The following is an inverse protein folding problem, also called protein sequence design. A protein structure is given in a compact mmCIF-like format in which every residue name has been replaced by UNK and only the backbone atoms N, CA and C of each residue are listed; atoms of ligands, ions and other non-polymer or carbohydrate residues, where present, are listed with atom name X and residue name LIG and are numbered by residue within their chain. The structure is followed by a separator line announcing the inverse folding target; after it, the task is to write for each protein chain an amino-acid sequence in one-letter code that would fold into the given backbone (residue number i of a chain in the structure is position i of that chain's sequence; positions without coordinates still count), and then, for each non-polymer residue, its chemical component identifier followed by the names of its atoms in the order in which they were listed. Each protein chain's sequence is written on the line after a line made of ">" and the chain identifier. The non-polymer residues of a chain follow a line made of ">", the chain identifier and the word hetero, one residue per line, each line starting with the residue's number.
data_IF_841012808707
#
_entry.id   IF_841012808707
#
_cell.length_a   1.000
_cell.length_b   1.000
_cell.length_c   1.000
_cell.angle_alpha   90.00
_cell.angle_beta   90.00
_cell.angle_gamma   90.00
#
_symmetry.space_group_name_H-M   'P 1'
#
loop_
_entity.id
_entity.type
_entity.pdbx_description
1 polymer ?
#
# COMPACT_ATOMS: atom_id res chain seq x y z
N UNK A 1 -48.33 31.82 59.12
CA UNK A 1 -48.85 32.88 58.95
C UNK A 1 -48.48 33.64 57.65
N UNK A 2 -49.18 33.19 57.15
CA UNK A 2 -49.23 34.76 55.76
C UNK A 2 -48.23 34.48 54.50
N UNK A 3 -47.83 34.50 53.12
CA UNK A 3 -49.26 34.35 52.47
C UNK A 3 -48.13 33.79 50.86
N UNK A 4 -49.27 33.15 50.57
CA UNK A 4 -49.90 33.47 48.41
C UNK A 4 -48.93 34.12 47.85
N UNK A 5 -48.80 34.21 46.40
CA UNK A 5 -48.34 34.44 45.00
C UNK A 5 -48.18 33.75 44.09
N UNK A 6 -49.44 33.84 43.80
CA UNK A 6 -49.44 33.18 42.18
C UNK A 6 -49.13 33.69 41.63
N UNK A 7 -48.35 33.77 40.29
CA UNK A 7 -48.50 34.46 38.78
C UNK A 7 -47.77 33.62 37.85
N UNK A 8 -48.36 32.91 36.94
CA UNK A 8 -48.84 32.61 35.67
C UNK A 8 -49.35 33.96 35.03
N UNK A 9 -49.27 33.80 33.30
CA UNK A 9 -48.73 33.42 32.07
C UNK A 9 -47.93 33.99 31.27
N UNK A 10 -47.03 33.16 30.20
CA UNK A 10 -47.24 33.83 29.29
C UNK A 10 -46.93 32.81 27.99
N UNK A 11 -47.82 31.91 27.71
CA UNK A 11 -47.86 31.03 26.51
C UNK A 11 -47.60 32.09 25.11
N UNK A 12 -46.21 31.99 24.39
CA UNK A 12 -45.50 32.50 23.13
C UNK A 12 -45.33 30.92 22.46
N UNK A 13 -47.15 31.19 21.65
CA UNK A 13 -46.84 30.00 20.19
C UNK A 13 -46.31 30.60 19.08
N UNK A 14 -45.04 29.85 18.79
CA UNK A 14 -43.90 30.04 17.47
C UNK A 14 -44.48 28.95 16.38
N UNK A 15 -44.94 29.44 15.96
CA UNK A 15 -45.60 28.37 14.69
C UNK A 15 -44.15 28.09 13.46
N UNK A 16 -43.59 27.01 13.86
CA UNK A 16 -42.86 26.41 13.08
C UNK A 16 -43.12 26.23 11.78
N UNK A 17 -42.99 27.18 10.60
CA UNK A 17 -42.88 26.85 9.14
C UNK A 17 -41.99 25.53 8.73
N UNK A 18 -43.09 24.65 8.48
CA UNK A 18 -42.56 23.65 7.53
C UNK A 18 -42.19 24.40 6.41
N UNK A 19 -40.86 24.48 6.23
CA UNK A 19 -40.24 25.07 4.52
C UNK A 19 -39.91 23.30 3.72
N UNK A 20 -40.67 22.01 2.99
CA UNK A 20 -40.70 21.34 2.91
C UNK A 20 -39.66 21.83 1.32
N UNK A 21 -38.20 21.32 1.52
CA UNK A 21 -37.15 21.45 0.26
C UNK A 21 -37.43 20.09 -0.10
N UNK A 22 -38.20 19.99 -1.18
CA UNK A 22 -37.91 19.06 -2.40
C UNK A 22 -36.68 18.83 -3.20
N UNK A 23 -36.17 17.40 -2.89
CA UNK A 23 -35.48 16.77 -4.22
C UNK A 23 -33.96 17.47 -4.92
N UNK A 24 -33.31 17.04 -3.65
CA UNK A 24 -32.03 16.93 -4.08
C UNK A 24 -31.06 15.32 -4.40
N UNK A 25 -31.54 14.76 -5.64
CA UNK A 25 -30.61 13.31 -5.64
C UNK A 25 -29.15 13.74 -6.16
N UNK A 26 -28.38 13.52 -4.72
CA UNK A 26 -26.96 13.80 -4.73
C UNK A 26 -26.81 12.72 -6.10
N UNK A 27 -26.72 12.67 -7.18
CA UNK A 27 -25.54 12.31 -8.22
C UNK A 27 -24.31 11.94 -7.86
N UNK A 28 -24.34 10.86 -7.11
CA UNK A 28 -22.80 10.32 -7.06
C UNK A 28 -21.95 10.49 -8.48
N UNK A 29 -21.60 11.92 -8.73
CA UNK A 29 -20.44 11.95 -9.18
C UNK A 29 -19.24 10.65 -9.54
N UNK A 30 -19.52 10.08 -10.39
CA UNK A 30 -18.60 8.92 -11.00
C UNK A 30 -17.88 9.82 -11.90
N UNK A 31 -16.79 10.59 -11.13
CA UNK A 31 -15.56 10.84 -11.97
C UNK A 31 -14.96 10.20 -12.90
N UNK A 32 -15.67 9.86 -13.78
CA UNK A 32 -15.07 9.20 -15.06
C UNK A 32 -13.78 9.74 -15.19
N UNK A 33 -12.89 9.02 -14.67
CA UNK A 33 -11.68 9.94 -15.02
C UNK A 33 -11.14 9.87 -16.65
N UNK A 34 -11.97 10.74 -17.45
CA UNK A 34 -11.30 11.39 -18.60
C UNK A 34 -9.44 11.55 -18.67
N UNK A 35 -9.46 11.20 -19.89
CA UNK A 35 -7.80 10.82 -19.89
C UNK A 35 -7.73 12.10 -20.46
N UNK A 36 -7.26 12.99 -18.96
CA UNK A 36 -6.11 13.94 -19.28
C UNK A 36 -4.98 13.38 -19.23
N UNK A 37 -3.73 14.33 -19.58
CA UNK A 37 -2.49 14.06 -18.60
C UNK A 37 -2.71 14.39 -17.15
N UNK A 38 -3.42 14.19 -16.33
CA UNK A 38 -3.54 14.69 -14.76
C UNK A 38 -2.63 14.98 -13.91
N UNK A 39 -1.57 15.62 -13.55
CA UNK A 39 -0.50 15.35 -12.47
C UNK A 39 -1.05 14.51 -11.41
N UNK A 40 -0.25 13.48 -11.28
CA UNK A 40 -0.16 12.49 -10.01
C UNK A 40 0.42 12.86 -9.11
N UNK A 41 -0.17 13.97 -7.93
CA UNK A 41 0.29 14.53 -7.09
C UNK A 41 -0.26 13.72 -5.71
N UNK A 42 1.12 13.18 -5.06
CA UNK A 42 1.14 12.70 -3.98
C UNK A 42 0.18 12.89 -2.46
N UNK A 43 0.05 14.84 -2.45
CA UNK A 43 -0.47 15.38 -1.73
C UNK A 43 -1.91 14.45 -2.02
N UNK A 44 -2.74 14.92 -1.05
CA UNK A 44 -3.90 14.32 -0.59
C UNK A 44 -4.24 12.79 -0.68
N UNK A 45 -3.29 11.72 -1.42
CA UNK A 45 -3.43 10.54 -1.82
C UNK A 45 -3.51 9.55 -0.33
N UNK A 46 -3.66 8.57 0.18
CA UNK A 46 -3.45 7.50 0.93
C UNK A 46 -2.41 7.29 1.25
N UNK A 47 -1.72 7.15 2.29
CA UNK A 47 -0.47 6.95 2.31
C UNK A 47 -0.36 5.80 3.08
N UNK A 48 0.47 4.80 2.43
CA UNK A 48 0.86 3.54 2.53
C UNK A 48 2.47 3.40 3.08
N UNK A 49 3.06 2.61 3.92
CA UNK A 49 4.53 2.10 3.74
C UNK A 49 4.76 1.29 3.59
N UNK A 50 6.09 0.33 3.43
CA UNK A 50 6.05 -0.89 3.40
C UNK A 50 7.76 -0.79 4.18
N UNK A 51 7.65 -1.60 4.48
CA UNK A 51 8.50 -2.56 5.42
C UNK A 51 9.46 -3.78 5.58
N UNK A 52 10.99 -3.70 5.81
CA UNK A 52 11.31 -5.52 5.66
C UNK A 52 12.32 -5.43 7.23
N UNK A 53 12.52 -6.53 7.40
CA UNK A 53 14.11 -6.76 8.13
C UNK A 53 14.97 -6.46 8.43
N UNK A 54 15.23 -5.55 7.23
CA UNK A 54 16.36 -4.47 7.23
C UNK A 54 15.92 -3.11 8.14
N UNK A 55 14.58 -2.86 8.38
CA UNK A 55 14.08 -1.68 8.65
C UNK A 55 14.01 -1.71 10.53
N UNK A 56 14.16 -0.54 10.82
CA UNK A 56 15.02 0.71 10.30
C UNK A 56 16.18 0.23 9.92
N UNK A 57 16.65 1.23 8.60
CA UNK A 57 17.60 0.86 7.99
C UNK A 57 19.11 1.30 8.69
N UNK A 58 19.11 1.91 9.56
CA UNK A 58 19.64 2.08 10.28
C UNK A 58 20.26 1.04 11.51
N UNK A 59 19.46 0.40 11.42
CA UNK A 59 19.86 -0.94 12.65
C UNK A 59 20.00 -2.00 12.09
N UNK A 60 19.95 -2.19 10.67
CA UNK A 60 19.92 -3.21 9.89
C UNK A 60 19.10 -4.55 10.37
N UNK A 61 19.50 -5.66 9.96
CA UNK A 61 18.41 -6.48 10.00
C UNK A 61 18.97 -7.65 11.58
N UNK A 62 20.19 -7.20 12.22
CA UNK A 62 20.06 -7.83 13.37
C UNK A 62 19.67 -6.84 14.42
N UNK A 63 19.17 -5.29 13.97
CA UNK A 63 18.87 -4.54 15.14
C UNK A 63 17.57 -4.66 15.42
N UNK A 64 16.67 -4.22 16.27
CA UNK A 64 15.05 -4.01 17.11
C UNK A 64 14.49 -3.12 16.03
N UNK A 65 12.83 -3.88 15.42
CA UNK A 65 12.13 -2.98 14.71
C UNK A 65 11.77 -1.55 15.08
N UNK A 66 10.69 -1.28 14.36
CA UNK A 66 9.82 0.02 14.70
C UNK A 66 9.33 -0.06 16.16
N UNK A 67 9.80 0.06 17.16
CA UNK A 67 8.89 0.42 18.60
C UNK A 67 7.24 1.03 18.07
N UNK A 68 6.48 0.55 19.19
CA UNK A 68 4.89 1.12 19.28
C UNK A 68 4.81 2.59 19.23
N UNK A 69 6.18 3.56 19.48
CA UNK A 69 6.44 4.54 19.63
C UNK A 69 6.18 5.17 18.28
N UNK A 70 7.39 4.76 17.52
CA UNK A 70 7.58 4.83 15.67
C UNK A 70 6.09 4.78 15.09
N UNK A 71 5.28 3.30 15.28
CA UNK A 71 4.16 3.25 14.54
C UNK A 71 3.28 4.30 15.20
N UNK A 72 3.15 4.44 15.80
CA UNK A 72 2.24 5.33 16.70
C UNK A 72 2.14 6.77 15.98
N UNK A 73 3.50 7.29 15.77
CA UNK A 73 3.48 8.62 15.06
C UNK A 73 3.98 8.36 13.41
N UNK A 74 3.85 7.21 13.21
CA UNK A 74 3.86 6.84 11.46
C UNK A 74 2.61 6.90 11.17
N UNK A 75 0.86 6.32 12.39
CA UNK A 75 -0.07 6.66 12.62
C UNK A 75 -0.55 8.38 12.08
N UNK A 76 -0.05 8.76 13.01
CA UNK A 76 -0.31 10.60 13.39
C UNK A 76 0.16 11.31 12.03
N UNK A 77 0.77 10.77 11.50
CA UNK A 77 1.55 11.44 10.36
C UNK A 77 0.65 11.07 9.30
N UNK A 78 -0.53 10.57 9.36
CA UNK A 78 -1.48 10.02 8.09
C UNK A 78 -0.88 9.05 7.71
N UNK A 79 -0.31 7.84 7.84
CA UNK A 79 -0.13 6.28 7.25
C UNK A 79 -1.43 5.92 7.38
N UNK A 80 -2.09 5.01 5.89
CA UNK A 80 -3.07 4.28 6.47
C UNK A 80 -2.92 3.00 6.83
N UNK A 81 -2.01 2.50 5.93
CA UNK A 81 -1.69 1.01 6.14
C UNK A 81 0.33 0.89 5.79
N UNK A 82 0.59 -0.20 6.57
CA UNK A 82 1.83 -0.65 6.48
C UNK A 82 1.60 -2.36 6.19
N UNK A 83 2.61 -2.26 4.89
CA UNK A 83 3.23 -3.79 4.24
C UNK A 83 3.96 -4.35 4.49
N UNK A 84 4.40 -5.62 5.25
CA UNK A 84 5.37 -6.15 5.70
C UNK A 84 6.15 -7.11 5.15
N UNK A 85 7.49 -7.27 4.82
CA UNK A 85 7.66 -8.46 4.46
C UNK A 85 8.19 -9.78 4.94
N UNK A 86 7.38 -11.23 4.44
CA UNK A 86 7.08 -12.32 5.51
C UNK A 86 8.64 -13.01 4.82
N UNK A 87 9.07 -12.86 4.10
CA UNK A 87 10.34 -13.07 3.62
C UNK A 87 11.03 -13.13 2.15
N UNK A 88 12.31 -13.12 1.69
CA UNK A 88 13.09 -13.10 0.53
C UNK A 88 12.84 -14.65 0.10
N UNK A 89 12.40 -15.27 -1.04
CA UNK A 89 12.52 -16.75 -0.95
C UNK A 89 12.45 -17.44 0.08
N UNK A 90 13.53 -18.69 0.46
CA UNK A 90 13.61 -18.58 1.42
C UNK A 90 13.81 -18.81 2.99
N UNK A 91 14.64 -17.05 2.84
CA UNK A 91 14.87 -16.43 4.26
C UNK A 91 13.65 -15.64 4.42
N UNK A 92 13.38 -16.37 6.01
CA UNK A 92 12.23 -15.32 6.12
C UNK A 92 12.72 -13.85 6.89
N UNK A 93 11.59 -13.75 7.26
CA UNK A 93 11.91 -11.76 7.90
C UNK A 93 11.59 -11.79 9.52
N UNK A 94 12.78 -11.80 10.13
CA UNK A 94 12.28 -12.03 11.38
C UNK A 94 11.44 -11.03 12.39
N UNK A 95 11.46 -10.12 11.52
CA UNK A 95 10.52 -8.73 12.01
C UNK A 95 9.16 -8.78 11.43
N UNK A 96 9.10 -9.80 10.98
CA UNK A 96 7.76 -10.00 10.47
C UNK A 96 6.71 -9.72 10.97
N UNK A 97 6.69 -10.67 12.03
CA UNK A 97 5.42 -10.42 12.97
C UNK A 97 5.24 -9.26 13.85
N UNK A 98 6.24 -9.19 14.48
CA UNK A 98 6.06 -7.93 15.22
C UNK A 98 5.67 -6.20 14.36
N UNK A 99 6.35 -6.20 13.22
CA UNK A 99 5.63 -5.44 12.64
C UNK A 99 4.09 -5.56 12.35
N UNK A 100 3.78 -6.80 11.69
CA UNK A 100 2.26 -6.70 12.02
C UNK A 100 1.24 -6.93 12.87
N UNK A 101 1.72 -7.22 13.89
CA UNK A 101 1.18 -6.93 15.45
C UNK A 101 1.16 -5.49 16.04
N UNK A 102 1.99 -4.86 15.54
CA UNK A 102 2.68 -3.79 15.83
C UNK A 102 1.36 -2.21 15.22
N UNK A 103 1.24 -2.82 14.02
CA UNK A 103 0.42 -1.61 12.42
C UNK A 103 -0.93 -2.34 13.24
N UNK A 104 -1.30 -3.46 13.68
CA UNK A 104 -2.62 -3.81 14.33
C UNK A 104 -2.95 -3.35 15.21
N UNK A 105 -2.15 -3.17 16.20
CA UNK A 105 -2.14 -2.39 17.25
C UNK A 105 -2.62 -0.82 17.34
N UNK A 106 -2.04 -0.38 16.27
CA UNK A 106 -2.33 1.01 15.69
C UNK A 106 -3.39 1.35 14.40
N UNK A 107 -3.95 0.03 14.44
CA UNK A 107 -5.23 -0.05 13.65
C UNK A 107 -4.88 0.65 12.21
N UNK A 108 -3.84 0.48 11.42
CA UNK A 108 -3.31 0.01 10.39
C UNK A 108 -3.93 -0.61 9.48
N UNK A 109 -3.92 -0.60 7.72
CA UNK A 109 -4.39 -1.63 7.26
C UNK A 109 -3.36 -2.48 7.01
N UNK A 110 -3.36 -3.90 6.96
CA UNK A 110 -2.39 -4.46 7.53
C UNK A 110 -2.06 -5.46 6.02
N UNK A 111 -0.54 -5.31 5.26
CA UNK A 111 -0.26 -6.38 4.39
C UNK A 111 1.08 -6.83 4.95
N UNK A 112 0.92 -7.68 3.98
CA UNK A 112 2.40 -8.92 3.77
C UNK A 112 2.62 -9.07 2.57
N UNK A 113 4.01 -8.79 2.06
CA UNK A 113 4.81 -9.06 0.54
C UNK A 113 5.71 -10.62 1.03
N UNK A 114 6.15 -10.80 -0.32
CA UNK A 114 6.81 -11.90 -0.32
C UNK A 114 8.16 -11.17 -1.67
N UNK A 115 9.49 -11.00 -0.99
CA UNK A 115 10.09 -10.80 -2.37
C UNK A 115 10.24 -12.45 -3.18
N UNK A 116 9.70 -12.56 -4.33
CA UNK A 116 10.37 -13.64 -5.05
C UNK A 116 11.52 -13.54 -5.79
N UNK A 117 12.35 -14.65 -5.78
CA UNK A 117 13.40 -15.28 -5.99
C UNK A 117 13.10 -15.86 -7.24
N UNK A 118 14.24 -15.81 -8.04
CA UNK A 118 14.71 -16.64 -9.61
C UNK A 118 15.22 -18.20 -8.35
N UNK A 119 15.53 -18.10 -7.93
CA UNK A 119 16.30 -19.62 -7.37
C UNK A 119 15.08 -20.76 -6.81
N UNK A 120 14.12 -20.37 -6.51
CA UNK A 120 12.70 -21.45 -6.95
C UNK A 120 11.64 -21.10 -7.12
N UNK A 121 11.16 -22.02 -7.47
CA UNK A 121 9.32 -22.13 -8.04
C UNK A 121 8.34 -21.18 -7.29
N UNK A 122 8.08 -20.13 -8.37
CA UNK A 122 6.93 -18.90 -7.69
C UNK A 122 5.60 -19.65 -7.08
N UNK A 123 5.14 -21.03 -7.35
CA UNK A 123 4.27 -21.67 -6.71
C UNK A 123 4.81 -21.90 -4.99
N UNK A 124 5.78 -22.71 -5.26
CA UNK A 124 6.32 -22.88 -3.76
C UNK A 124 6.62 -22.17 -3.08
N UNK A 125 6.78 -20.76 -3.93
CA UNK A 125 7.15 -19.51 -2.90
C UNK A 125 5.74 -18.96 -2.54
N UNK A 126 4.85 -18.65 -3.26
CA UNK A 126 3.34 -18.51 -3.13
C UNK A 126 2.78 -19.42 -1.92
N UNK A 127 2.95 -20.78 -1.84
CA UNK A 127 2.31 -21.95 -0.74
C UNK A 127 2.84 -21.25 0.22
N UNK A 128 4.49 -20.66 0.75
CA UNK A 128 5.31 -20.54 1.74
C UNK A 128 4.80 -19.46 2.39
N UNK A 129 4.41 -18.04 1.44
CA UNK A 129 4.05 -16.91 1.68
C UNK A 129 2.84 -17.23 2.14
N UNK A 130 1.39 -17.77 1.50
CA UNK A 130 0.88 -17.95 2.34
C UNK A 130 0.36 -18.26 3.93
N UNK A 131 1.49 -19.53 3.81
CA UNK A 131 1.06 -20.45 5.43
C UNK A 131 2.26 -19.51 6.26
N UNK A 132 3.13 -19.14 5.89
CA UNK A 132 4.07 -18.02 6.68
C UNK A 132 3.15 -16.56 7.30
N UNK A 133 1.93 -15.76 6.63
CA UNK A 133 1.37 -15.13 6.77
C UNK A 133 0.04 -15.58 7.97
N UNK A 134 -0.74 -16.70 7.40
CA UNK A 134 -1.61 -17.36 8.09
C UNK A 134 -0.75 -17.63 9.87
N UNK A 135 0.31 -18.53 9.86
CA UNK A 135 1.22 -18.77 11.23
C UNK A 135 1.42 -17.79 11.68
N UNK A 136 1.80 -16.99 11.42
CA UNK A 136 2.32 -15.31 11.77
C UNK A 136 0.90 -14.72 12.35
N UNK A 137 0.19 -14.26 11.77
CA UNK A 137 -1.10 -13.78 11.97
C UNK A 137 -1.96 -14.91 13.55
N UNK A 138 -2.20 -15.79 12.94
CA UNK A 138 -2.57 -16.41 13.95
C UNK A 138 -1.93 -16.58 15.75
N UNK A 139 -0.50 -17.00 15.41
CA UNK A 139 0.99 -16.57 16.13
C UNK A 139 0.92 -15.12 16.71
N UNK A 140 0.38 -14.13 16.19
CA UNK A 140 -0.07 -12.74 17.08
C UNK A 140 -1.07 -12.68 17.48
N UNK A 141 -1.94 -13.38 17.59
CA UNK A 141 -3.68 -13.07 18.00
C UNK A 141 -4.12 -11.85 17.12
N UNK A 142 -3.68 -11.80 15.33
CA UNK A 142 -4.25 -11.04 15.35
C UNK A 142 -5.51 -11.61 14.33
N UNK A 143 -6.75 -10.97 14.69
CA UNK A 143 -7.84 -11.52 14.32
C UNK A 143 -9.16 -10.61 13.68
N UNK A 144 -9.94 -10.86 12.79
CA UNK A 144 -10.82 -10.85 11.99
C UNK A 144 -9.84 -8.97 11.00
N UNK A 145 -9.34 -9.08 10.67
CA UNK A 145 -8.52 -8.46 9.71
C UNK A 145 -7.98 -8.71 8.68
N UNK A 146 -8.08 -8.31 8.00
CA UNK A 146 -7.60 -8.75 6.40
C UNK A 146 -6.38 -8.26 6.10
N UNK A 147 -5.60 -8.97 5.38
CA UNK A 147 -4.41 -9.08 5.13
C UNK A 147 -4.07 -8.86 3.85
N UNK A 148 -3.54 -7.84 2.99
CA UNK A 148 -3.02 -7.73 1.71
C UNK A 148 -2.03 -8.57 1.25
N UNK A 149 -2.52 -9.45 0.17
CA UNK A 149 -1.08 -10.02 0.10
C UNK A 149 -0.45 -9.43 -1.09
N UNK A 150 0.46 -9.62 -1.32
CA UNK A 150 1.82 -8.92 -2.29
C UNK A 150 2.64 -9.53 -2.51
N UNK A 151 3.08 -10.16 -4.12
CA UNK A 151 3.97 -10.45 -4.29
C UNK A 151 5.27 -9.35 -5.24
N UNK A 152 5.94 -9.08 -4.43
CA UNK A 152 7.27 -8.58 -4.77
C UNK A 152 8.59 -9.23 -6.07
N UNK A 153 8.12 -8.78 -7.41
CA UNK A 153 8.59 -9.29 -8.35
C UNK A 153 10.03 -8.58 -8.62
N UNK A 154 10.62 -7.79 -8.09
CA UNK A 154 11.73 -6.79 -8.35
C UNK A 154 12.54 -7.60 -9.32
N UNK A 155 13.05 -8.58 -8.73
CA UNK A 155 14.14 -9.11 -9.46
C UNK A 155 13.97 -11.22 -10.49
N UNK A 156 12.71 -10.97 -10.03
CA UNK A 156 12.04 -12.43 -10.69
C UNK A 156 10.91 -12.27 -11.47
N UNK A 157 10.91 -11.22 -12.46
CA UNK A 157 9.67 -10.80 -13.10
C UNK A 157 9.74 -11.60 -14.74
N UNK A 158 9.32 -12.48 -15.07
CA UNK A 158 8.89 -13.11 -16.41
C UNK A 158 7.32 -13.09 -16.10
N UNK A 159 6.82 -13.09 -17.28
CA UNK A 159 4.88 -13.23 -17.25
C UNK A 159 4.63 -14.35 -16.89
N UNK A 160 5.62 -15.64 -17.03
CA UNK A 160 5.68 -17.07 -16.60
C UNK A 160 5.36 -16.98 -14.70
N UNK A 161 6.24 -16.35 -14.60
CA UNK A 161 6.44 -16.39 -12.81
C UNK A 161 5.52 -15.79 -12.20
N UNK A 162 5.06 -14.18 -12.83
CA UNK A 162 3.94 -14.09 -11.91
C UNK A 162 2.84 -15.00 -12.35
N UNK A 163 2.24 -15.25 -13.25
CA UNK A 163 1.30 -16.29 -13.68
C UNK A 163 1.06 -17.47 -12.51
N UNK A 164 2.38 -18.18 -12.65
CA UNK A 164 2.68 -19.12 -11.46
C UNK A 164 1.89 -18.66 -10.06
N UNK A 165 2.70 -17.63 -9.85
CA UNK A 165 2.53 -16.87 -8.25
C UNK A 165 1.04 -16.47 -7.87
N UNK A 166 0.68 -15.75 -9.18
CA UNK A 166 -0.75 -15.49 -9.14
C UNK A 166 -1.39 -16.11 -8.72
N UNK A 167 -2.09 -17.06 -10.02
CA UNK A 167 -2.72 -18.16 -9.65
C UNK A 167 -2.70 -19.02 -8.12
N UNK A 168 -1.02 -19.04 -8.34
CA UNK A 168 -1.31 -20.03 -6.58
C UNK A 168 -1.49 -19.55 -5.33
N UNK A 169 -1.38 -17.94 -5.49
CA UNK A 169 -2.28 -17.22 -4.57
C UNK A 169 -3.52 -17.31 -4.18
N UNK A 170 -4.53 -17.54 -5.42
CA UNK A 170 -5.85 -16.94 -5.71
C UNK A 170 -6.17 -18.24 -5.19
N UNK A 171 -5.62 -19.57 -5.77
CA UNK A 171 -5.75 -21.19 -5.23
C UNK A 171 -6.04 -21.09 -3.98
N UNK A 172 -4.97 -20.62 -3.53
CA UNK A 172 -4.96 -20.89 -1.65
C UNK A 172 -5.81 -20.36 -0.63
N UNK A 173 -6.10 -19.03 -1.20
CA UNK A 173 -6.76 -18.09 -0.11
C UNK A 173 -7.78 -17.19 -1.47
N UNK A 174 -8.15 -17.72 -2.17
CA UNK A 174 -9.80 -16.93 -3.09
C UNK A 174 -9.15 -15.84 -3.34
N UNK A 175 -8.33 -14.73 -3.21
CA UNK A 175 -7.63 -13.63 -3.32
C UNK A 175 -6.84 -12.94 -4.23
N UNK A 176 -7.09 -12.50 -5.21
CA UNK A 176 -5.70 -11.84 -6.27
C UNK A 176 -4.99 -11.31 -6.01
N UNK A 177 -3.54 -11.69 -5.94
CA UNK A 177 -2.52 -10.82 -4.72
C UNK A 177 -2.15 -9.20 -5.79
N UNK A 178 -1.83 -8.38 -4.44
CA UNK A 178 -1.12 -7.53 -5.35
C UNK A 178 0.52 -7.64 -6.14
N UNK A 179 0.65 -6.79 -7.42
CA UNK A 179 2.18 -7.19 -8.11
C UNK A 179 2.92 -6.37 -7.86
N UNK A 180 3.79 -6.35 -7.30
CA UNK A 180 4.93 -5.02 -7.15
C UNK A 180 5.99 -5.40 -8.21
N UNK A 181 6.17 -4.31 -9.02
CA UNK A 181 7.40 -4.72 -10.08
C UNK A 181 8.16 -3.69 -10.24
N UNK A 182 9.93 -3.51 -10.68
CA UNK A 182 10.75 -2.76 -11.19
C UNK A 182 9.81 -2.27 -12.15
N UNK A 183 10.84 -1.00 -12.50
CA UNK A 183 10.07 -0.66 -14.08
C UNK A 183 11.15 -0.82 -15.02
N UNK A 184 12.18 -1.42 -15.47
CA UNK A 184 13.20 -2.28 -16.29
C UNK A 184 12.78 -1.74 -17.41
N UNK A 185 13.53 -1.34 -18.65
CA UNK A 185 13.03 -0.97 -20.01
C UNK A 185 13.09 -3.12 -20.65
N UNK A 186 14.31 -3.76 -19.92
CA UNK A 186 13.81 -5.26 -19.76
C UNK A 186 12.63 -5.79 -19.76
N UNK A 187 11.85 -5.55 -18.27
CA UNK A 187 10.42 -6.12 -17.97
C UNK A 187 9.37 -5.31 -18.34
N UNK A 188 9.79 -4.35 -19.07
CA UNK A 188 8.59 -3.62 -20.12
C UNK A 188 8.56 -4.37 -21.20
N UNK A 189 9.25 -4.52 -21.72
CA UNK A 189 9.43 -5.98 -23.16
C UNK A 189 9.08 -6.94 -22.60
N UNK A 190 9.57 -7.36 -21.88
CA UNK A 190 8.87 -8.83 -21.59
C UNK A 190 7.44 -9.00 -21.22
N UNK A 191 7.06 -7.96 -21.00
CA UNK A 191 5.42 -8.21 -20.11
C UNK A 191 4.70 -7.03 -21.31
N UNK A 192 5.15 -6.36 -22.25
CA UNK A 192 4.22 -5.99 -22.99
C UNK A 192 3.98 -6.99 -24.34
N UNK A 193 5.08 -7.52 -24.56
CA UNK A 193 4.81 -8.79 -25.42
C UNK A 193 4.20 -10.39 -25.02
N UNK A 194 3.99 -10.50 -23.46
CA UNK A 194 3.36 -11.59 -22.68
C UNK A 194 2.26 -11.65 -23.89
N UNK A 195 2.04 -13.28 -23.50
CA UNK A 195 0.90 -14.03 -24.43
C UNK A 195 -0.83 -13.45 -23.73
N UNK A 196 -1.48 -13.48 -24.61
CA UNK A 196 -2.84 -13.25 -23.97
C UNK A 196 -3.59 -13.70 -22.86
N UNK A 197 -2.92 -15.22 -22.93
CA UNK A 197 -3.65 -15.30 -21.39
C UNK A 197 -2.64 -15.50 -20.52
N UNK A 198 -1.69 -14.83 -20.25
CA UNK A 198 -0.53 -14.72 -19.41
C UNK A 198 -1.07 -13.01 -18.86
N UNK A 199 -1.41 -12.34 -20.04
CA UNK A 199 -1.70 -10.95 -19.53
C UNK A 199 -3.00 -10.57 -18.74
N UNK A 200 -4.13 -11.66 -19.16
CA UNK A 200 -5.76 -11.99 -18.46
C UNK A 200 -5.11 -12.01 -17.11
N UNK A 201 -4.25 -12.56 -17.00
CA UNK A 201 -4.34 -13.35 -15.46
C UNK A 201 -3.49 -12.43 -14.76
N UNK A 202 -2.82 -11.55 -15.19
CA UNK A 202 -1.96 -10.64 -14.69
C UNK A 202 -2.61 -8.80 -14.38
N UNK A 203 -3.13 -8.83 -15.15
CA UNK A 203 -4.22 -7.89 -15.19
C UNK A 203 -5.23 -7.82 -14.36
N UNK A 204 -5.45 -8.90 -13.53
CA UNK A 204 -6.44 -9.27 -12.30
C UNK A 204 -5.66 -8.94 -11.09
N UNK A 205 -4.63 -8.60 -11.22
CA UNK A 205 -3.59 -8.39 -9.88
C UNK A 205 -3.38 -6.63 -10.05
N UNK A 206 -3.90 -6.07 -8.61
CA UNK A 206 -3.84 -4.34 -9.08
C UNK A 206 -2.00 -4.30 -8.73
N UNK A 207 -1.55 -3.29 -9.40
CA UNK A 207 -0.14 -2.88 -9.56
C UNK A 207 0.02 -1.88 -9.28
N UNK A 208 1.23 -2.23 -8.07
CA UNK A 208 1.73 -1.75 -7.26
C UNK A 208 2.95 -1.11 -8.07
N UNK A 209 3.35 0.25 -8.26
CA UNK A 209 4.37 0.61 -9.06
C UNK A 209 5.94 0.81 -8.13
N UNK A 210 6.76 0.68 -9.01
CA UNK A 210 8.48 0.90 -7.95
C UNK A 210 8.89 2.36 -8.93
N UNK A 211 8.72 3.68 -8.76
CA UNK A 211 8.79 4.68 -9.89
C UNK A 211 9.71 5.95 -8.80
N UNK A 212 10.33 5.79 -8.47
CA UNK A 212 11.02 7.42 -8.02
C UNK A 212 11.07 8.62 -7.67
N UNK A 213 10.44 8.95 -7.19
CA UNK A 213 10.43 10.46 -7.34
C UNK A 213 10.98 11.61 -6.96
N UNK A 214 11.37 12.20 -6.98
CA UNK A 214 12.55 13.83 -6.23
C UNK A 214 11.60 14.31 -5.32
N UNK A 215 10.20 14.32 -5.89
CA UNK A 215 9.55 15.21 -5.48
C UNK A 215 7.94 14.75 -4.80
N UNK A 216 7.56 13.18 -5.23
CA UNK A 216 6.70 13.06 -4.74
C UNK A 216 5.49 13.22 -5.81
N UNK A 217 6.17 13.26 -7.40
CA UNK A 217 4.85 13.81 -8.48
C UNK A 217 5.14 12.84 -9.63
N UNK A 218 4.51 13.08 -10.12
CA UNK A 218 4.60 12.40 -11.78
C UNK A 218 5.95 11.87 -12.61
N UNK A 219 6.94 12.42 -11.90
CA UNK A 219 8.35 12.26 -12.51
C UNK A 219 9.41 11.42 -11.55
N UNK A 220 9.54 10.62 -12.38
CA UNK A 220 10.31 9.39 -11.38
C UNK A 220 12.25 10.30 -11.86
N UNK A 221 13.04 9.86 -11.09
CA UNK A 221 14.44 10.05 -10.76
C UNK A 221 15.11 9.50 -11.64
N UNK A 222 16.00 9.91 -12.80
CA UNK A 222 17.17 9.48 -13.69
C UNK A 222 16.21 8.65 -14.87
N UNK A 223 14.89 8.59 -15.06
CA UNK A 223 14.38 8.15 -16.05
C UNK A 223 13.44 8.76 -16.85
N UNK A 224 13.68 9.08 -18.06
CA UNK A 224 13.22 9.75 -19.22
C UNK A 224 11.78 10.27 -19.09
N UNK A 225 11.69 11.10 -17.99
CA UNK A 225 10.21 11.80 -17.63
C UNK A 225 9.38 10.56 -17.80
N UNK A 226 9.43 9.51 -17.72
CA UNK A 226 8.39 8.48 -16.77
C UNK A 226 7.33 8.84 -15.94
N UNK A 227 6.11 8.96 -16.02
CA UNK A 227 4.96 8.92 -15.44
C UNK A 227 4.32 7.47 -14.53
N UNK A 228 3.90 7.38 -13.62
CA UNK A 228 3.31 6.45 -13.69
C UNK A 228 2.05 6.05 -14.42
N UNK A 229 1.34 6.88 -14.87
CA UNK A 229 0.80 6.49 -15.83
C UNK A 229 1.35 6.20 -17.66
N UNK A 230 1.98 6.93 -17.66
CA UNK A 230 2.75 6.62 -18.43
C UNK A 230 3.61 5.06 -19.12
N UNK A 231 4.20 4.27 -17.59
CA UNK A 231 4.99 3.48 -16.88
C UNK A 231 4.14 2.38 -17.61
N UNK A 232 3.01 2.53 -17.33
CA UNK A 232 1.53 1.67 -17.47
C UNK A 232 1.40 1.66 -18.85
N UNK A 233 1.03 2.76 -19.47
CA UNK A 233 0.96 2.32 -20.86
C UNK A 233 1.51 1.28 -21.52
N UNK A 234 3.18 1.80 -21.30
CA UNK A 234 4.14 0.87 -21.96
C UNK A 234 3.94 -0.92 -21.76
N UNK A 235 3.21 -1.31 -20.41
CA UNK A 235 3.24 -2.67 -20.60
C UNK A 235 2.24 -2.94 -20.98
N UNK A 236 0.88 -2.26 -20.89
CA UNK A 236 -0.24 -2.95 -21.70
C UNK A 236 -0.86 -3.63 -21.34
N UNK A 237 -1.29 -3.50 -20.14
CA UNK A 237 -2.20 -4.52 -19.42
C UNK A 237 -2.62 -4.13 -18.29
N UNK A 238 -2.25 -3.24 -17.63
CA UNK A 238 -3.38 -2.72 -16.36
C UNK A 238 -4.02 -1.34 -17.22
N UNK A 239 -5.46 -1.02 -16.81
CA UNK A 239 -5.61 0.27 -17.58
C UNK A 239 -5.58 1.34 -16.03
N UNK A 240 -5.03 0.75 -14.91
CA UNK A 240 -4.97 1.92 -13.92
C UNK A 240 -3.96 0.97 -12.79
N UNK A 241 -2.98 1.94 -12.04
CA UNK A 241 -2.12 1.54 -11.11
C UNK A 241 -2.95 1.88 -9.59
N UNK A 242 -3.00 0.56 -8.89
CA UNK A 242 -3.18 1.05 -7.34
C UNK A 242 -2.05 1.47 -6.54
N UNK A 243 -1.18 1.56 -6.44
CA UNK A 243 -0.42 1.75 -5.35
C UNK A 243 1.29 2.68 -5.94
N UNK A 244 1.60 3.46 -5.88
CA UNK A 244 2.88 3.98 -6.66
C UNK A 244 3.88 4.29 -5.12
N UNK A 245 4.90 3.48 -5.34
CA UNK A 245 6.24 3.56 -4.61
C UNK A 245 6.85 4.50 -5.03
N UNK A 246 7.15 5.98 -4.53
CA UNK A 246 7.65 7.11 -5.19
C UNK A 246 8.45 7.45 -4.41
N UNK A 247 9.04 6.84 -3.29
CA UNK A 247 10.55 6.84 -2.64
C UNK A 247 10.17 5.82 -1.62
N UNK A 248 11.94 6.01 -1.34
CA UNK A 248 12.38 5.06 -0.27
C UNK A 248 13.91 5.06 -0.05
N UNK A 249 14.44 4.34 0.13
CA UNK A 249 15.68 4.17 1.04
C UNK A 249 16.35 3.25 0.31
N UNK A 250 17.34 3.52 -0.44
CA UNK A 250 18.16 2.75 -1.88
C UNK A 250 19.45 2.49 -1.38
N UNK A 251 19.41 0.98 -1.06
CA UNK A 251 20.97 0.42 -1.08
C UNK A 251 22.04 0.62 -2.02
N UNK A 252 23.11 1.43 -1.83
CA UNK A 252 24.10 0.95 -2.66
C UNK A 252 24.82 -0.51 -2.26
N UNK A 253 25.53 -1.02 -3.18
CA UNK A 253 26.04 -2.36 -2.92
C UNK A 253 27.80 -1.76 -2.35
N UNK A 254 28.19 -2.29 -1.73
CA UNK A 254 29.24 -2.20 -0.78
C UNK A 254 29.21 -1.09 0.16
N UNK A 255 27.94 -0.55 0.51
CA UNK A 255 27.87 0.54 1.93
C UNK A 255 27.40 -0.07 3.03
N UNK A 256 27.72 -0.52 4.30
CA UNK A 256 26.94 -0.96 5.19
C UNK A 256 26.32 0.56 6.04
N UNK A 257 26.38 1.29 5.82
CA UNK A 257 25.76 2.83 6.54
C UNK A 257 25.15 3.39 5.39
N UNK A 258 23.68 3.95 5.67
CA UNK A 258 22.74 4.73 4.86
C UNK A 258 23.03 5.74 4.88
N UNK A 259 24.50 6.43 4.96
CA UNK A 259 24.95 7.47 4.60
C UNK A 259 24.46 8.44 3.05
N UNK A 260 24.59 7.58 2.54
CA UNK A 260 24.11 7.75 1.08
C UNK A 260 22.64 7.82 0.60
N UNK A 261 22.07 7.91 1.75
CA UNK A 261 20.11 7.84 1.23
C UNK A 261 19.69 9.53 1.93
N UNK A 262 20.79 10.37 2.03
CA UNK A 262 20.72 11.05 2.44
C UNK A 262 21.28 12.51 1.59
N UNK A 263 21.53 12.14 0.54
CA UNK A 263 22.13 12.94 -0.37
C UNK A 263 21.08 13.76 -1.09
N UNK A 264 21.05 15.10 -1.03
CA UNK A 264 19.93 15.81 -2.16
C UNK A 264 19.73 15.55 -3.31
N UNK A 265 20.40 14.71 -3.79
CA UNK A 265 20.52 14.19 -5.53
C UNK A 265 19.17 13.37 -5.13
N UNK A 266 18.70 12.76 -4.09
CA UNK A 266 17.67 11.81 -4.51
C UNK A 266 16.01 12.61 -3.69
N UNK A 267 16.35 13.57 -3.67
CA UNK A 267 15.27 14.88 -3.57
C UNK A 267 13.89 14.34 -3.05
N UNK A 268 13.37 13.23 -2.69
CA UNK A 268 12.40 12.95 -2.36
C UNK A 268 13.11 12.95 0.04
N UNK A 269 11.96 13.65 -0.05
CA UNK A 269 11.57 13.63 1.94
C UNK A 269 12.31 11.73 2.53
N UNK A 270 12.54 11.50 2.66
CA UNK A 270 13.26 10.06 3.10
C UNK A 270 12.34 9.86 4.58
N UNK A 271 12.00 10.68 5.01
CA UNK A 271 11.57 10.76 6.46
C UNK A 271 10.21 10.87 6.26
N UNK A 272 9.35 9.96 6.90
CA UNK A 272 7.75 10.33 6.62
C UNK A 272 7.32 11.43 7.93
N UNK A 273 6.82 12.04 7.45
CA UNK A 273 6.50 13.33 8.47
C UNK A 273 7.65 13.53 9.40
N UNK A 274 7.74 13.31 10.57
CA UNK A 274 8.44 13.29 11.40
C UNK A 274 9.06 12.29 12.01
N UNK A 275 8.67 11.07 11.38
CA UNK A 275 9.69 10.14 12.08
C UNK A 275 11.03 10.13 12.11
N UNK A 276 11.69 9.15 13.23
CA UNK A 276 13.22 9.89 13.22
C UNK A 276 13.75 8.56 11.92
N UNK A 277 13.21 7.66 11.49
CA UNK A 277 13.77 6.72 10.56
C UNK A 277 13.37 6.65 9.16
N UNK A 278 14.08 6.94 8.27
CA UNK A 278 13.79 7.35 6.74
C UNK A 278 13.09 6.00 6.64
N UNK A 279 12.25 6.12 5.65
CA UNK A 279 11.38 4.70 5.23
C UNK A 279 10.65 4.39 3.99
N UNK A 280 10.73 3.57 3.12
CA UNK A 280 9.54 3.61 1.51
C UNK A 280 8.03 4.17 2.10
N UNK A 281 7.94 4.42 1.03
CA UNK A 281 6.71 5.56 1.07
C UNK A 281 5.84 5.28 -0.39
N UNK A 282 4.75 4.98 -0.11
CA UNK A 282 3.99 4.78 -0.86
C UNK A 282 2.69 6.03 -1.34
N UNK A 283 1.39 5.57 -2.28
CA UNK A 283 0.42 6.32 -2.32
C UNK A 283 -0.41 5.55 -3.24
N UNK A 284 -1.90 5.34 -2.27
CA UNK A 284 -2.88 4.59 -3.08
C UNK A 284 -3.43 5.62 -4.49
N UNK A 285 -3.98 4.91 -5.21
CA UNK A 285 -4.18 5.83 -6.50
C UNK A 285 -6.32 6.19 -6.07
N UNK A 286 -6.61 7.16 -5.19
CA UNK A 286 -7.54 7.26 -5.07
C UNK A 286 -7.94 7.78 -3.78
N UNK A 287 -9.05 8.14 -3.01
CA UNK A 287 -9.00 8.65 -1.91
C UNK A 287 -8.99 7.62 -0.55
N UNK A 288 -9.44 7.75 0.93
CA UNK A 288 -9.63 6.70 1.63
C UNK A 288 -10.60 5.74 2.15
N UNK A 289 -11.97 6.16 1.00
CA UNK A 289 -13.01 5.39 1.21
C UNK A 289 -12.54 4.28 -0.17
N UNK A 290 -11.79 4.58 -1.23
CA UNK A 290 -11.23 4.26 -2.05
C UNK A 290 -10.02 3.21 -1.93
N UNK A 291 -9.52 3.35 -0.81
CA UNK A 291 -8.38 2.16 -0.23
C UNK A 291 -9.33 1.46 1.03
N UNK A 292 -10.28 2.19 1.52
CA UNK A 292 -11.10 1.08 2.60
C UNK A 292 -11.56 0.02 1.27
N UNK A 293 -12.22 0.46 0.32
CA UNK A 293 -13.15 -0.11 -0.45
C UNK A 293 -11.75 -1.62 -1.34
N UNK A 294 -10.73 -0.77 -1.55
CA UNK A 294 -9.28 -1.89 -2.24
C UNK A 294 -9.24 -3.04 -0.97
N UNK A 295 -8.89 -2.68 0.24
CA UNK A 295 -8.71 -4.10 1.03
C UNK A 295 -9.71 -4.42 1.68
N UNK A 296 -11.08 -4.61 1.35
CA UNK A 296 -12.24 -5.09 1.34
C UNK A 296 -12.02 -5.76 0.53
N UNK A 297 -11.72 -5.49 -1.05
CA UNK A 297 -12.06 -6.44 -2.37
C UNK A 297 -10.70 -7.48 -1.91
N UNK A 298 -9.58 -6.91 -1.73
CA UNK A 298 -8.08 -7.36 -2.22
C UNK A 298 -7.43 -8.29 -0.88
N UNK A 299 -7.97 -7.84 0.01
CA UNK A 299 -7.22 -8.47 1.48
C UNK A 299 -7.79 -10.02 1.83
N UNK A 300 -6.91 -10.65 2.04
CA UNK A 300 -7.17 -11.90 2.82
C UNK A 300 -7.80 -12.24 4.01
N UNK A 301 -9.35 -12.43 3.46
CA UNK A 301 -9.55 -13.24 5.22
C UNK A 301 -9.12 -14.42 5.47
N UNK A 302 -7.99 -14.52 6.40
CA UNK A 302 -7.27 -15.92 6.49
C UNK A 302 -7.63 -16.74 7.68
N UNK A 303 -8.78 -16.12 8.69
CA UNK A 303 -9.40 -17.04 9.67
C UNK A 303 -10.37 -18.35 9.13
#
# INVERSE_FOLDING_TARGET
>A
MFGCGMKTPALILLTALFLSSCGGGGTAIRRTFGGGFGRTSVSGSPAIVNVSGWDPKERQRGGDGYSQHDLSALRRNGAQGLIARSAKGPLLDDKFGDFLKSADRQGLMLGAYHFVTMDQDPAHQADSFVDRVRATARARGISSRKILLVGDFDNASSPERLVKFIRRVEQRTGVTPVTYLENSARLRTSLSNARPDQKSVIRRSPYWIALYSPTGTERSMGQNNLTPDGLMRQYGIWDQWAMWQYGGVVWQHGHSTPKHYNTPAWGSPRYFGNMAHPMERNVFKGDEGDLQAFWDRHGWAWW
#
